data_IF_561065833647
#
_entry.id   IF_561065833647
#
_cell.length_a   1.000
_cell.length_b   1.000
_cell.length_c   1.000
_cell.angle_alpha   90.00
_cell.angle_beta   90.00
_cell.angle_gamma   90.00
#
_symmetry.space_group_name_H-M   'P 1'
#
loop_
_entity.id
_entity.type
_entity.pdbx_description
1 polymer ?
#
# COMPACT_ATOMS: atom_id res chain seq x y z
N UNK A 1 -29.70 -7.29 2.27
CA UNK A 1 -29.22 -5.94 2.98
C UNK A 1 -28.18 -5.58 2.01
N UNK A 2 -27.99 -4.13 2.44
CA UNK A 2 -26.76 -3.37 2.42
C UNK A 2 -25.91 -3.71 3.06
N UNK A 3 -24.79 -4.56 2.42
CA UNK A 3 -23.67 -4.77 3.30
C UNK A 3 -22.82 -3.61 3.63
N UNK A 4 -23.01 -3.04 4.94
CA UNK A 4 -21.87 -2.13 5.03
C UNK A 4 -20.83 -1.77 4.32
N UNK A 5 -20.50 -0.38 4.02
CA UNK A 5 -19.38 -0.29 3.10
C UNK A 5 -18.22 0.13 4.04
N UNK A 6 -17.19 -0.26 4.14
CA UNK A 6 -15.51 -0.25 4.55
C UNK A 6 -15.29 0.67 3.87
N UNK A 7 -14.94 1.83 3.98
CA UNK A 7 -14.17 2.99 3.05
C UNK A 7 -12.62 2.96 4.02
N UNK A 8 -11.75 2.18 2.97
CA UNK A 8 -10.31 1.53 3.48
C UNK A 8 -9.39 2.87 3.34
N UNK A 9 -8.23 2.76 4.65
CA UNK A 9 -7.48 4.18 4.42
C UNK A 9 -6.69 3.88 3.12
N UNK A 10 -5.74 5.20 3.34
CA UNK A 10 -5.08 5.39 2.04
C UNK A 10 -3.13 5.07 2.21
N UNK A 11 -3.23 4.48 1.33
CA UNK A 11 -1.68 3.90 1.40
C UNK A 11 -1.07 4.56 0.28
N UNK A 12 0.03 4.73 0.67
CA UNK A 12 1.07 5.21 -0.35
C UNK A 12 2.54 4.77 -0.21
N UNK A 13 3.05 4.67 -1.40
CA UNK A 13 4.61 4.05 -2.06
C UNK A 13 5.40 5.07 -2.40
N UNK A 14 6.31 5.54 -2.24
CA UNK A 14 7.76 6.14 -2.95
C UNK A 14 8.93 5.43 -2.83
N UNK A 15 9.69 5.36 -4.28
CA UNK A 15 11.05 4.90 -4.16
C UNK A 15 11.06 6.00 -4.83
N UNK A 16 12.60 6.98 -3.59
CA UNK A 16 12.93 8.59 -4.28
C UNK A 16 14.77 8.43 -3.85
N UNK A 17 15.58 8.84 -4.64
CA UNK A 17 16.88 9.05 -4.63
C UNK A 17 17.50 7.03 -4.08
N UNK A 18 16.88 6.21 -4.46
CA UNK A 18 17.24 4.85 -4.15
C UNK A 18 16.85 4.64 -2.78
N UNK A 19 15.99 5.08 -2.42
CA UNK A 19 15.40 4.89 -0.88
C UNK A 19 14.25 4.46 -1.18
N UNK A 20 13.16 3.66 0.07
CA UNK A 20 11.87 2.94 -0.53
C UNK A 20 11.18 3.54 1.02
N UNK A 21 9.76 4.10 0.80
CA UNK A 21 8.98 4.49 1.75
C UNK A 21 7.54 4.14 1.51
N UNK A 22 7.15 3.86 2.71
CA UNK A 22 5.92 3.33 2.75
C UNK A 22 5.02 3.72 3.38
N UNK A 23 3.82 4.05 3.63
CA UNK A 23 2.91 4.99 5.12
C UNK A 23 1.44 4.56 4.86
N UNK A 24 0.54 4.83 5.31
CA UNK A 24 -0.73 4.35 5.37
C UNK A 24 -1.47 5.53 6.51
N UNK A 25 -2.56 6.46 6.32
CA UNK A 25 -3.51 6.73 7.10
C UNK A 25 -3.70 5.63 8.12
N UNK A 26 -4.23 6.34 9.03
CA UNK A 26 -5.06 5.41 9.92
C UNK A 26 -6.51 4.93 10.25
N UNK A 27 -7.25 5.65 9.66
CA UNK A 27 -8.71 5.86 9.50
C UNK A 27 -9.35 4.58 9.17
N UNK A 28 -10.24 4.04 9.97
CA UNK A 28 -11.50 3.13 8.99
C UNK A 28 -12.81 3.52 9.54
N UNK A 29 -13.38 3.91 8.43
CA UNK A 29 -14.80 4.46 8.03
C UNK A 29 -15.75 3.39 8.07
N UNK A 30 -16.84 3.17 8.69
CA UNK A 30 -17.72 2.04 8.07
C UNK A 30 -19.06 2.76 7.86
N UNK A 31 -19.56 3.06 6.49
CA UNK A 31 -19.86 4.10 6.35
C UNK A 31 -20.19 5.39 6.23
N UNK A 32 -20.96 6.18 7.11
CA UNK A 32 -20.39 7.51 7.53
C UNK A 32 -19.59 7.73 9.03
N UNK A 33 -19.28 6.68 9.43
CA UNK A 33 -19.06 6.35 10.88
C UNK A 33 -17.58 6.43 10.80
N UNK A 34 -16.78 7.27 11.49
CA UNK A 34 -15.63 7.14 12.06
C UNK A 34 -15.41 5.51 13.34
N UNK A 35 -14.74 4.25 12.58
CA UNK A 35 -14.91 3.40 13.99
C UNK A 35 -13.47 3.28 14.73
N UNK A 36 -12.78 3.78 13.68
CA UNK A 36 -11.07 3.71 14.27
C UNK A 36 -10.46 4.91 13.53
N UNK A 37 -9.11 5.67 14.17
CA UNK A 37 -8.31 6.42 13.92
C UNK A 37 -6.74 6.31 13.74
N UNK A 38 -6.72 5.04 13.83
CA UNK A 38 -5.18 4.48 14.17
C UNK A 38 -4.70 3.39 13.71
N UNK A 39 -5.60 2.83 12.44
CA UNK A 39 -5.09 1.56 11.83
C UNK A 39 -3.63 1.51 11.27
N UNK A 40 -3.10 0.45 11.21
CA UNK A 40 -2.21 0.24 10.46
C UNK A 40 -2.06 -0.59 9.74
N UNK A 41 -1.74 0.10 8.16
CA UNK A 41 -2.22 -1.38 7.06
C UNK A 41 -0.97 -1.24 6.53
N UNK A 42 0.31 -0.67 7.34
CA UNK A 42 1.72 -1.21 6.58
C UNK A 42 2.41 -1.95 7.37
N UNK A 43 2.95 -3.15 6.81
CA UNK A 43 4.30 -4.05 7.66
C UNK A 43 5.51 -4.40 6.40
N UNK A 44 6.26 -4.50 7.20
CA UNK A 44 7.57 -5.14 7.16
C UNK A 44 7.78 -6.34 6.56
N UNK A 45 8.11 -6.99 5.41
CA UNK A 45 8.16 -8.64 4.97
C UNK A 45 9.48 -8.76 4.52
N UNK A 46 10.26 -10.03 4.82
CA UNK A 46 11.20 -10.64 4.41
C UNK A 46 12.73 -9.96 4.65
N UNK A 47 12.10 -10.15 6.09
CA UNK A 47 13.47 -9.69 7.14
C UNK A 47 13.62 -8.19 7.07
N UNK A 48 12.62 -6.94 6.73
CA UNK A 48 12.84 -5.93 6.44
C UNK A 48 13.24 -5.40 5.01
N UNK A 49 13.05 -6.27 4.15
CA UNK A 49 13.55 -6.20 3.10
C UNK A 49 12.48 -5.41 1.77
N UNK A 50 11.41 -6.17 2.09
CA UNK A 50 10.26 -5.74 1.21
C UNK A 50 9.13 -5.06 2.42
N UNK A 51 8.90 -4.06 1.90
CA UNK A 51 7.50 -3.03 2.21
C UNK A 51 6.23 -3.13 1.63
N UNK A 52 5.33 -3.89 2.56
CA UNK A 52 4.00 -4.10 2.30
C UNK A 52 2.88 -2.91 2.49
N UNK A 53 1.66 -2.90 1.95
CA UNK A 53 0.80 -1.88 2.54
C UNK A 53 -0.64 -2.81 1.33
N UNK A 54 -1.71 -2.41 2.42
CA UNK A 54 -2.94 -3.15 2.00
C UNK A 54 -4.37 -2.33 2.26
N UNK A 55 -5.30 -2.33 1.57
CA UNK A 55 -6.23 -0.61 1.84
C UNK A 55 -7.73 -2.01 1.70
N UNK A 56 -7.63 -2.84 2.54
CA UNK A 56 -9.08 -3.17 2.90
C UNK A 56 -9.23 -3.74 4.06
N UNK A 57 -9.76 -4.94 4.51
CA UNK A 57 -10.16 -5.27 5.82
C UNK A 57 -8.81 -5.70 6.75
N UNK A 58 -8.59 -6.12 7.58
CA UNK A 58 -7.33 -6.45 8.56
C UNK A 58 -7.50 -7.84 8.32
N UNK A 59 -8.12 -8.84 8.00
CA UNK A 59 -8.07 -9.76 8.47
C UNK A 59 -7.43 -10.58 6.89
N UNK A 60 -8.16 -9.58 5.81
CA UNK A 60 -7.65 -10.21 4.42
C UNK A 60 -6.22 -9.53 3.98
N UNK A 61 -5.85 -8.45 4.86
CA UNK A 61 -4.33 -7.88 4.82
C UNK A 61 -3.37 -9.14 5.39
N UNK A 62 -3.58 -9.63 6.88
CA UNK A 62 -3.04 -10.23 7.58
C UNK A 62 -2.45 -11.79 6.41
N UNK A 63 -3.50 -12.23 5.48
CA UNK A 63 -3.67 -13.41 4.50
C UNK A 63 -2.77 -13.13 3.48
N UNK A 64 -3.05 -11.90 3.11
CA UNK A 64 -2.71 -11.93 1.83
C UNK A 64 -1.26 -11.39 2.35
N UNK A 65 -0.46 -10.46 3.16
CA UNK A 65 0.88 -10.53 3.57
C UNK A 65 1.79 -11.68 3.97
N UNK A 66 0.73 -13.15 4.36
CA UNK A 66 1.32 -13.99 4.63
C UNK A 66 1.95 -14.93 4.04
N UNK A 67 0.34 -14.67 2.47
CA UNK A 67 0.84 -15.55 1.29
C UNK A 67 2.13 -15.08 0.77
N UNK A 68 2.46 -13.90 0.59
CA UNK A 68 3.24 -12.68 0.24
C UNK A 68 4.77 -13.32 0.36
N UNK A 69 4.61 -13.20 1.89
CA UNK A 69 5.96 -13.43 2.29
C UNK A 69 6.49 -15.35 2.37
N UNK A 70 5.10 -16.20 1.96
CA UNK A 70 5.73 -17.11 2.07
C UNK A 70 6.12 -17.77 -0.07
N UNK A 71 5.72 -16.75 -0.76
CA UNK A 71 6.02 -16.74 -2.03
C UNK A 71 7.35 -15.97 -2.20
N UNK A 72 7.98 -14.97 -1.01
CA UNK A 72 9.01 -14.44 -1.15
C UNK A 72 10.11 -15.54 -0.53
N UNK A 73 9.71 -15.98 0.22
CA UNK A 73 10.62 -17.50 0.71
C UNK A 73 10.71 -18.33 -0.57
N UNK A 74 9.70 -18.67 -1.12
CA UNK A 74 9.91 -20.00 -2.22
C UNK A 74 10.46 -19.34 -3.68
N UNK A 75 10.81 -18.01 -3.63
CA UNK A 75 11.34 -17.29 -4.74
C UNK A 75 12.83 -16.92 -4.57
N UNK A 76 13.01 -16.97 -3.27
CA UNK A 76 14.37 -16.36 -2.78
C UNK A 76 14.43 -15.06 -2.52
N UNK A 77 13.27 -14.32 -2.33
CA UNK A 77 13.26 -12.62 -2.63
C UNK A 77 12.78 -11.71 -3.88
N UNK A 78 12.77 -13.00 -4.72
CA UNK A 78 12.43 -12.44 -6.20
C UNK A 78 10.98 -11.61 -5.63
N UNK A 79 10.94 -10.24 -6.18
CA UNK A 79 9.90 -9.77 -5.72
C UNK A 79 8.57 -9.66 -6.74
N UNK A 80 9.06 -9.70 -7.87
CA UNK A 80 8.01 -9.84 -9.34
C UNK A 80 7.73 -11.31 -9.44
N UNK A 81 8.82 -12.32 -9.42
CA UNK A 81 7.92 -13.44 -9.43
C UNK A 81 7.21 -13.75 -8.40
N UNK A 82 7.65 -13.56 -6.87
CA UNK A 82 6.27 -13.93 -6.07
C UNK A 82 4.97 -12.94 -6.30
N UNK A 83 5.37 -11.83 -6.70
CA UNK A 83 4.10 -10.95 -7.32
C UNK A 83 3.05 -11.52 -8.11
N UNK A 84 3.70 -12.40 -9.22
CA UNK A 84 3.29 -13.23 -10.00
C UNK A 84 1.91 -14.69 -9.66
N UNK A 85 2.85 -15.27 -8.52
CA UNK A 85 2.41 -16.85 -8.01
C UNK A 85 1.88 -16.07 -7.04
N UNK A 86 1.37 -14.97 -6.63
CA UNK A 86 0.52 -14.24 -5.30
C UNK A 86 -0.92 -13.90 -6.39
N UNK A 87 -0.34 -13.40 -6.84
CA UNK A 87 -1.48 -13.25 -7.76
C UNK A 87 -2.66 -14.26 -8.81
N UNK A 88 -1.93 -15.12 -9.42
CA UNK A 88 -2.21 -16.29 -10.02
C UNK A 88 -2.96 -17.45 -8.79
N UNK A 89 -2.97 -17.53 -7.49
CA UNK A 89 -2.82 -18.10 -6.50
C UNK A 89 -4.24 -17.24 -5.82
N UNK A 90 -4.37 -15.81 -5.26
CA UNK A 90 -5.29 -14.87 -5.13
C UNK A 90 -6.55 -14.98 -6.19
N UNK A 91 -6.34 -14.85 -7.68
CA UNK A 91 -7.54 -14.91 -8.62
C UNK A 91 -8.03 -16.64 -8.37
N UNK A 92 -6.92 -17.63 -8.21
CA UNK A 92 -7.93 -19.01 -8.14
C UNK A 92 -8.65 -19.34 -6.56
N UNK A 93 -8.76 -18.00 -6.10
CA UNK A 93 -8.94 -18.71 -4.40
C UNK A 93 -10.55 -17.66 -3.91
N UNK A 94 -11.91 -18.45 -4.40
CA UNK A 94 -13.52 -17.94 -4.39
C UNK A 94 -13.24 -16.97 -3.88
N UNK A 95 -12.79 -16.82 -2.44
CA UNK A 95 -13.07 -15.74 -1.48
C UNK A 95 -12.15 -14.70 -1.15
N UNK A 96 -10.91 -14.95 -2.21
CA UNK A 96 -10.09 -13.75 -1.72
C UNK A 96 -10.36 -12.76 -3.50
N UNK A 97 -10.99 -13.75 -4.47
CA UNK A 97 -10.78 -12.83 -5.57
C UNK A 97 -12.30 -11.70 -5.74
N UNK A 98 -12.98 -12.12 -4.55
CA UNK A 98 -14.06 -10.99 -4.09
C UNK A 98 -13.57 -9.45 -3.73
N UNK A 99 -12.21 -9.63 -3.15
CA UNK A 99 -11.99 -8.64 -2.45
C UNK A 99 -11.68 -7.43 -3.56
N UNK A 100 -12.21 -6.48 -3.39
CA UNK A 100 -11.91 -5.18 -4.15
C UNK A 100 -10.98 -4.14 -3.75
N UNK A 101 -10.00 -4.98 -2.62
CA UNK A 101 -8.55 -4.20 -2.15
C UNK A 101 -7.29 -4.76 -2.73
N UNK A 102 -6.44 -3.80 -3.30
CA UNK A 102 -5.28 -3.29 -3.81
C UNK A 102 -4.07 -3.95 -2.97
N UNK A 103 -3.08 -4.44 -3.31
CA UNK A 103 -1.67 -4.97 -2.41
C UNK A 103 -0.73 -4.21 -3.02
N UNK A 104 0.01 -3.09 -2.14
CA UNK A 104 1.07 -2.41 -2.39
C UNK A 104 2.14 -3.61 -1.86
N UNK A 105 3.40 -3.54 -2.86
CA UNK A 105 4.83 -4.25 -2.32
C UNK A 105 6.17 -3.75 -3.16
N UNK A 106 6.86 -3.21 -2.39
CA UNK A 106 8.04 -2.68 -2.65
C UNK A 106 9.35 -2.90 -1.90
N UNK A 107 10.54 -2.72 -2.98
CA UNK A 107 11.82 -2.64 -2.43
C UNK A 107 12.27 -1.37 -2.87
N UNK A 108 13.63 -0.82 -2.60
CA UNK A 108 14.07 0.15 -2.88
C UNK A 108 14.84 0.37 -4.46
N UNK A 109 14.23 -0.54 -5.06
CA UNK A 109 14.55 -0.95 -6.61
C UNK A 109 13.04 -0.72 -7.54
N UNK A 110 12.10 -1.81 -6.65
CA UNK A 110 11.01 -1.47 -7.71
C UNK A 110 9.40 -1.36 -6.47
N UNK A 111 8.60 -1.23 -7.26
CA UNK A 111 7.26 -1.18 -7.20
C UNK A 111 6.63 -2.01 -7.44
N UNK A 112 5.64 -2.17 -6.67
CA UNK A 112 4.35 -3.38 -7.36
C UNK A 112 2.87 -3.35 -6.43
N UNK A 113 2.07 -2.99 -7.67
CA UNK A 113 0.57 -3.31 -6.99
C UNK A 113 -0.18 -4.30 -7.50
N UNK A 114 -0.45 -5.42 -6.67
CA UNK A 114 -1.32 -6.29 -7.34
C UNK A 114 -2.96 -6.63 -6.78
N UNK A 115 -3.42 -6.88 -7.59
CA UNK A 115 -4.88 -7.27 -7.24
C UNK A 115 -5.34 -8.29 -7.30
N UNK A 116 -6.66 -8.68 -6.91
CA UNK A 116 -7.09 -10.14 -6.73
C UNK A 116 -8.16 -10.38 -7.83
N UNK A 117 -7.77 -9.68 -9.18
CA UNK A 117 -8.28 -9.91 -10.22
C UNK A 117 -6.81 -11.13 -11.17
N UNK A 118 -5.87 -10.45 -10.43
CA UNK A 118 -4.31 -11.27 -11.13
C UNK A 118 -3.61 -10.14 -11.90
N UNK A 119 -3.74 -8.95 -11.37
CA UNK A 119 -2.54 -8.38 -12.13
C UNK A 119 -2.20 -7.80 -11.29
N UNK A 120 -0.56 -7.55 -11.55
CA UNK A 120 0.52 -7.50 -11.32
C UNK A 120 1.25 -5.83 -12.17
N UNK A 121 0.89 -4.52 -11.42
CA UNK A 121 1.44 -3.49 -11.94
C UNK A 121 2.93 -2.99 -11.47
N UNK A 122 3.93 -2.61 -12.16
CA UNK A 122 4.90 -1.55 -11.89
C UNK A 122 4.35 -0.43 -12.42
N UNK A 123 4.72 0.81 -11.36
CA UNK A 123 4.46 2.20 -12.27
C UNK A 123 5.73 2.84 -12.01
N UNK A 124 5.30 3.42 -13.67
CA UNK A 124 6.80 3.90 -14.44
C UNK A 124 7.52 5.20 -13.68
N UNK A 125 6.95 5.69 -12.48
CA UNK A 125 7.40 6.42 -11.14
C UNK A 125 7.79 6.67 -10.79
N UNK A 126 8.11 4.93 -10.37
CA UNK A 126 7.94 4.48 -8.41
C UNK A 126 6.51 5.18 -7.73
N UNK A 127 5.83 5.13 -8.04
CA UNK A 127 5.05 5.66 -6.83
C UNK A 127 3.72 4.90 -7.18
N UNK A 128 3.51 3.93 -6.22
CA UNK A 128 2.05 3.52 -5.85
C UNK A 128 1.40 3.80 -4.68
N UNK A 129 -0.11 3.80 -5.34
CA UNK A 129 -1.24 4.53 -4.23
C UNK A 129 -2.31 3.67 -4.36
N UNK A 130 -2.83 3.18 -3.01
CA UNK A 130 -4.32 2.47 -3.54
C UNK A 130 -4.84 3.59 -1.97
N UNK A 131 -6.40 3.00 -1.87
CA UNK A 131 -7.44 3.42 -0.98
C UNK A 131 -8.46 4.26 -1.23
N UNK A 132 -8.80 5.12 -0.53
CA UNK A 132 -9.66 6.26 -0.82
C UNK A 132 -9.27 7.47 -1.28
N UNK A 133 -8.18 7.60 -0.22
CA UNK A 133 -7.12 9.02 -0.83
C UNK A 133 -6.13 8.98 -1.86
N UNK A 134 -6.17 7.82 -2.13
CA UNK A 134 -5.24 7.22 -3.08
C UNK A 134 -4.76 8.44 -4.29
N UNK A 135 -6.06 8.95 -4.54
CA UNK A 135 -5.16 9.80 -6.05
C UNK A 135 -4.98 11.07 -5.84
N UNK A 136 -5.17 11.90 -4.31
CA UNK A 136 -4.45 12.74 -3.63
C UNK A 136 -3.52 12.61 -3.94
N UNK A 137 -2.82 11.61 -2.86
CA UNK A 137 -1.65 11.16 -2.19
C UNK A 137 -0.90 10.85 -3.70
N UNK A 138 -1.10 10.55 -4.31
CA UNK A 138 -0.19 10.56 -5.87
C UNK A 138 0.42 11.67 -6.92
N UNK A 139 -1.20 12.48 -6.77
CA UNK A 139 -0.80 13.78 -6.89
C UNK A 139 0.08 14.69 -6.79
N UNK A 140 0.23 14.44 -5.37
CA UNK A 140 1.11 15.31 -4.32
C UNK A 140 2.83 14.39 -4.05
N UNK A 141 2.80 13.14 -4.44
CA UNK A 141 3.70 12.30 -4.34
C UNK A 141 4.48 12.86 -6.14
N UNK A 142 3.84 12.32 -6.92
CA UNK A 142 4.27 12.97 -7.98
C UNK A 142 4.88 14.37 -8.42
N UNK A 143 4.33 15.56 -7.79
CA UNK A 143 4.50 16.56 -7.70
C UNK A 143 5.96 17.24 -6.84
N UNK A 144 6.21 16.79 -5.65
CA UNK A 144 7.15 16.47 -4.71
C UNK A 144 7.99 15.76 -5.53
N UNK A 145 7.94 14.37 -6.04
CA UNK A 145 9.16 13.59 -6.52
C UNK A 145 9.79 14.40 -7.69
N UNK A 146 8.79 15.44 -8.67
CA UNK A 146 9.59 15.98 -9.61
C UNK A 146 10.13 17.47 -9.22
N UNK A 147 9.96 18.04 -7.98
CA UNK A 147 9.90 19.65 -8.13
C UNK A 147 10.98 20.12 -7.15
N UNK A 148 10.70 18.69 -6.09
CA UNK A 148 11.43 19.03 -4.63
C UNK A 148 12.49 18.05 -4.11
N UNK A 149 13.49 17.98 -5.39
CA UNK A 149 13.95 16.49 -5.20
C UNK A 149 14.97 16.64 -3.99
N UNK A 150 15.33 17.52 -3.24
CA UNK A 150 15.59 17.14 -1.43
C UNK A 150 14.83 16.55 -0.62
N UNK A 151 13.75 16.78 -0.74
CA UNK A 151 13.26 15.38 0.07
C UNK A 151 13.61 14.29 0.06
N UNK A 152 13.41 13.57 1.07
CA UNK A 152 13.46 11.99 1.45
C UNK A 152 11.97 10.94 0.77
N UNK A 153 12.62 9.84 0.63
CA UNK A 153 11.12 8.99 0.37
C UNK A 153 9.98 9.00 1.33
N UNK A 154 10.67 8.92 2.74
CA UNK A 154 9.90 8.96 4.24
C UNK A 154 9.17 10.39 3.92
N UNK A 155 9.50 11.83 3.84
CA UNK A 155 9.12 13.11 3.71
C UNK A 155 7.96 13.09 2.63
N UNK A 156 8.61 12.75 1.57
CA UNK A 156 7.50 12.57 0.33
C UNK A 156 5.64 11.41 0.79
N UNK A 157 6.34 10.78 0.99
CA UNK A 157 5.13 9.78 1.60
C UNK A 157 4.19 10.34 2.96
N UNK A 158 5.21 11.08 3.96
CA UNK A 158 4.33 11.89 4.92
C UNK A 158 3.42 13.17 4.51
N UNK A 159 4.19 13.58 3.46
CA UNK A 159 3.97 14.73 2.72
C UNK A 159 2.74 14.74 2.29
N UNK A 160 2.56 13.60 1.39
CA UNK A 160 1.41 13.06 0.18
C UNK A 160 0.18 12.49 1.36
N UNK A 161 0.37 12.02 2.50
CA UNK A 161 -0.36 11.67 3.18
C UNK A 161 -1.41 12.66 3.95
N UNK A 162 -0.74 13.43 4.47
CA UNK A 162 -1.25 14.91 4.66
C UNK A 162 -2.15 15.44 4.29
N UNK A 163 -1.50 15.77 2.91
CA UNK A 163 -2.36 16.56 1.61
C UNK A 163 -4.02 15.54 1.35
N UNK A 164 -3.26 13.96 1.26
CA UNK A 164 -4.67 13.02 0.80
C UNK A 164 -5.81 13.85 2.41
N UNK A 165 -5.22 13.55 3.59
CA UNK A 165 -6.05 13.96 4.78
C UNK A 165 -6.48 15.33 4.87
N UNK A 166 -6.13 16.41 4.45
CA UNK A 166 -6.67 17.52 4.15
C UNK A 166 -7.84 17.82 3.05
N UNK A 167 -8.29 16.67 2.21
CA UNK A 167 -8.81 16.82 1.68
C UNK A 167 -9.83 15.69 1.27
N UNK A 168 -9.61 14.59 1.53
CA UNK A 168 -10.24 13.30 1.72
C UNK A 168 -11.11 12.89 2.66
N UNK A 169 -12.07 13.07 2.95
CA UNK A 169 -12.66 12.81 3.81
C UNK A 169 -12.52 11.03 5.33
N UNK A 170 -12.18 10.72 3.92
CA UNK A 170 -11.90 8.78 4.26
C UNK A 170 -10.76 8.62 4.69
N UNK A 171 -9.64 9.91 4.60
CA UNK A 171 -7.99 9.92 5.56
C UNK A 171 -7.90 10.66 6.46
N UNK A 172 -7.10 10.63 7.42
CA UNK A 172 -6.77 11.24 8.75
C UNK A 172 -4.95 11.39 8.64
N UNK A 173 -4.76 12.49 9.45
CA UNK A 173 -3.49 13.02 9.89
C UNK A 173 -2.41 11.52 10.61
N UNK A 174 -3.41 10.56 11.06
CA UNK A 174 -3.00 9.66 12.34
C UNK A 174 -2.11 8.51 11.10
N UNK A 175 -0.51 8.93 10.90
CA UNK A 175 0.35 8.09 9.74
C UNK A 175 1.35 7.11 10.84
N UNK A 176 0.77 6.03 9.68
CA UNK A 176 2.30 5.00 9.79
C UNK A 176 3.37 4.76 9.19
N UNK A 177 4.23 5.02 8.66
CA UNK A 177 4.73 5.45 7.63
C UNK A 177 6.70 4.13 8.23
N UNK A 178 6.97 3.27 7.02
CA UNK A 178 8.13 2.16 7.15
C UNK A 178 8.89 2.70 5.93
N UNK A 179 10.38 2.95 6.60
CA UNK A 179 11.38 2.55 5.30
C UNK A 179 12.51 0.76 5.40
N UNK A 180 12.39 0.51 4.18
CA UNK A 180 13.63 -0.16 4.45
C UNK A 180 15.24 0.49 4.86
N UNK A 181 15.70 -0.17 5.69
CA UNK A 181 17.10 0.24 7.00
C UNK A 181 18.11 -0.58 5.89
N UNK A 182 19.18 0.17 6.37
CA UNK A 182 20.45 -0.33 5.39
C UNK A 182 21.11 -1.42 6.08
#
# INVERSE_FOLDING_TARGET
MSAFKLHATTVVGVIHNGKAALGSDGQATMDKTVMKSTVKKVRKLYGGKVLAGFAGSTADAFTLFEKYEEKLNEYNGNMQRAAVELAKEWRKDKFLQKLEALLIVMNNENALVISGQGDVIEPDDNIATIGSGGSYALSAARAMSKHAKKLTAKQIVEESLNIAADIDIYTNHNLSIIEIED
#
